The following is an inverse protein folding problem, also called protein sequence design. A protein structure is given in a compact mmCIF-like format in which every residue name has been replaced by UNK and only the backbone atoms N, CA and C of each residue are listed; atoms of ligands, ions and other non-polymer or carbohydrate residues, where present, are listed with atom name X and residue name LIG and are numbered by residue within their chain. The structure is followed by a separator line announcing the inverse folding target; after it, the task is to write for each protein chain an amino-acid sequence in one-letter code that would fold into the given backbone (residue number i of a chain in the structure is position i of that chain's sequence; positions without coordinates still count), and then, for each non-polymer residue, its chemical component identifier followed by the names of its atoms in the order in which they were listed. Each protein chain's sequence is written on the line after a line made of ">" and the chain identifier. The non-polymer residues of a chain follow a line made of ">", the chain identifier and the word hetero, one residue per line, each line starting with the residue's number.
data_IF_033614856523
#
_entry.id   IF_033614856523
#
_cell.length_a   1.000
_cell.length_b   1.000
_cell.length_c   1.000
_cell.angle_alpha   90.00
_cell.angle_beta   90.00
_cell.angle_gamma   90.00
#
_symmetry.space_group_name_H-M   'P 1'
#
loop_
_entity.id
_entity.type
_entity.pdbx_description
1 polymer ?
#
# COMPACT_ATOMS: atom_id res chain seq x y z
N UNK A 1 -16.10 24.15 -3.41
CA UNK A 1 -16.00 22.52 -2.99
C UNK A 1 -15.73 22.22 -4.08
N UNK A 2 -16.05 21.79 -5.40
CA UNK A 2 -15.23 21.44 -6.09
C UNK A 2 -14.36 21.34 -6.68
N UNK A 3 -13.73 22.97 -6.26
CA UNK A 3 -12.32 23.17 -6.27
C UNK A 3 -11.19 23.15 -5.54
N UNK A 4 -11.98 22.16 -4.43
CA UNK A 4 -10.80 21.67 -3.53
C UNK A 4 -10.27 20.24 -3.92
N UNK A 5 -11.01 19.78 -5.09
CA UNK A 5 -10.51 18.61 -6.07
C UNK A 5 -9.67 19.13 -6.84
N UNK A 6 -8.04 18.58 -6.80
CA UNK A 6 -7.87 18.88 -7.63
C UNK A 6 -8.08 18.21 -8.93
N UNK A 7 -7.66 18.66 -10.28
CA UNK A 7 -7.99 18.26 -11.12
C UNK A 7 -7.19 16.91 -11.69
N UNK A 8 -8.36 15.59 -11.97
CA UNK A 8 -7.89 14.48 -12.14
C UNK A 8 -8.09 13.70 -10.88
N UNK A 9 -8.34 14.07 -9.81
CA UNK A 9 -8.54 13.35 -8.45
C UNK A 9 -9.93 12.97 -8.21
N UNK A 10 -9.65 12.26 -7.09
CA UNK A 10 -11.32 11.20 -7.27
C UNK A 10 -12.07 11.38 -5.87
N UNK A 11 -13.13 11.68 -6.02
CA UNK A 11 -13.73 11.42 -4.26
C UNK A 11 -14.77 10.40 -4.49
N UNK A 12 -15.74 9.99 -3.28
CA UNK A 12 -16.38 9.09 -2.93
C UNK A 12 -17.68 10.01 -2.64
N UNK A 13 -18.64 9.35 -2.86
CA UNK A 13 -20.21 9.91 -2.11
C UNK A 13 -19.71 10.07 -0.36
N UNK A 14 -19.27 9.23 0.30
CA UNK A 14 -18.85 9.39 1.32
C UNK A 14 -18.19 11.21 1.85
N UNK A 15 -17.31 11.14 0.87
CA UNK A 15 -16.97 12.83 0.89
C UNK A 15 -17.56 14.03 0.69
N UNK A 16 -18.43 13.55 -0.19
CA UNK A 16 -19.66 14.66 -0.91
C UNK A 16 -20.10 14.82 0.32
N UNK A 17 -21.18 13.65 0.89
CA UNK A 17 -21.38 14.00 1.69
C UNK A 17 -21.25 14.74 3.04
N UNK A 18 -19.95 14.28 3.40
CA UNK A 18 -19.23 15.22 4.31
C UNK A 18 -19.36 16.78 4.59
N UNK A 19 -18.73 17.29 2.99
CA UNK A 19 -18.90 18.66 2.17
C UNK A 19 -20.45 18.95 2.29
N UNK A 20 -21.77 18.36 2.68
CA UNK A 20 -22.86 18.96 2.65
C UNK A 20 -23.53 18.55 1.06
N UNK A 21 -22.95 17.44 -0.14
CA UNK A 21 -23.45 17.69 -1.29
C UNK A 21 -24.12 16.36 -1.11
N UNK A 22 -25.42 16.82 -1.09
CA UNK A 22 -26.82 15.27 -1.78
C UNK A 22 -26.59 14.47 -2.70
N UNK A 23 -26.66 13.44 -2.66
CA UNK A 23 -27.04 12.48 -4.11
C UNK A 23 -27.54 13.34 -5.04
N UNK A 24 -28.34 14.19 -5.31
CA UNK A 24 -29.17 14.69 -6.20
C UNK A 24 -27.81 15.81 -6.76
N UNK A 25 -27.66 16.81 -5.86
CA UNK A 25 -26.59 17.61 -6.11
C UNK A 25 -24.79 17.13 -6.50
N UNK A 26 -24.98 16.31 -6.56
CA UNK A 26 -23.49 15.58 -7.27
C UNK A 26 -23.87 15.43 -8.51
N UNK A 27 -25.48 14.46 -8.57
CA UNK A 27 -26.17 14.12 -9.64
C UNK A 27 -25.72 15.41 -11.04
N UNK A 28 -26.20 16.99 -10.48
CA UNK A 28 -26.27 18.10 -11.12
C UNK A 28 -24.66 18.04 -11.20
N UNK A 29 -23.69 18.10 -10.20
CA UNK A 29 -22.81 18.27 -10.89
C UNK A 29 -21.95 17.12 -12.28
N UNK A 30 -22.48 16.20 -12.01
CA UNK A 30 -22.03 15.70 -13.65
C UNK A 30 -22.50 15.97 -14.81
N UNK A 31 -24.09 16.32 -14.25
CA UNK A 31 -24.90 16.35 -15.10
C UNK A 31 -24.07 18.33 -16.33
N UNK A 32 -23.62 19.19 -15.49
CA UNK A 32 -22.59 20.42 -15.50
C UNK A 32 -21.38 20.40 -15.70
N UNK A 33 -20.60 18.60 -15.99
CA UNK A 33 -19.69 18.30 -16.49
C UNK A 33 -18.31 18.74 -15.05
N UNK A 34 -18.72 18.68 -14.13
CA UNK A 34 -17.81 19.91 -13.01
C UNK A 34 -17.18 18.40 -12.62
N UNK A 35 -17.92 16.74 -12.42
CA UNK A 35 -17.56 16.01 -12.10
C UNK A 35 -17.69 15.04 -13.01
N UNK A 36 -17.11 13.68 -13.18
CA UNK A 36 -17.36 12.72 -14.15
C UNK A 36 -17.21 11.61 -13.45
N UNK A 37 -18.57 10.82 -13.14
CA UNK A 37 -19.20 9.25 -12.93
C UNK A 37 -17.81 8.29 -13.47
N UNK A 38 -17.02 7.79 -12.33
CA UNK A 38 -16.31 6.74 -12.83
C UNK A 38 -16.72 5.61 -12.21
N UNK A 39 -17.63 5.52 -11.49
CA UNK A 39 -18.21 4.33 -11.12
C UNK A 39 -19.35 4.33 -9.80
N UNK A 40 -20.06 3.57 -9.57
CA UNK A 40 -21.64 4.32 -8.88
C UNK A 40 -20.64 4.65 -7.37
N UNK A 41 -21.37 5.73 -7.16
CA UNK A 41 -20.86 6.25 -5.61
C UNK A 41 -19.40 6.61 -5.58
N UNK A 42 -18.74 6.77 -7.08
CA UNK A 42 -17.12 7.40 -7.05
C UNK A 42 -16.94 8.40 -8.49
N UNK A 43 -16.55 9.57 -8.01
CA UNK A 43 -16.25 10.79 -9.09
C UNK A 43 -15.20 11.11 -9.19
N UNK A 44 -14.94 11.91 -10.46
CA UNK A 44 -13.39 12.33 -10.71
C UNK A 44 -13.53 13.56 -11.04
N UNK A 45 -12.70 14.84 -10.96
CA UNK A 45 -12.89 16.02 -11.17
C UNK A 45 -11.84 15.93 -12.76
N UNK A 46 -12.41 16.09 -13.85
CA UNK A 46 -11.87 16.35 -14.94
C UNK A 46 -10.47 17.31 -15.00
N UNK A 47 -9.36 16.87 -15.86
CA UNK A 47 -8.56 17.45 -15.52
C UNK A 47 -8.60 17.97 -17.27
N UNK A 48 -8.01 19.07 -17.40
CA UNK A 48 -8.02 19.84 -18.90
C UNK A 48 -6.93 19.05 -19.61
N UNK A 49 -7.42 19.34 -20.48
CA UNK A 49 -6.76 18.78 -21.88
C UNK A 49 -6.53 16.81 -21.90
N UNK A 50 -7.21 15.94 -21.07
CA UNK A 50 -7.08 14.89 -20.72
C UNK A 50 -7.76 14.35 -21.91
N UNK A 51 -7.15 13.10 -22.74
CA UNK A 51 -8.09 12.49 -23.51
C UNK A 51 -8.76 11.33 -22.72
N UNK A 52 -9.86 11.19 -22.82
CA UNK A 52 -10.57 10.51 -21.98
C UNK A 52 -10.32 9.08 -21.60
N UNK A 53 -9.47 9.02 -20.89
CA UNK A 53 -8.29 7.71 -20.94
C UNK A 53 -9.78 6.83 -20.23
N UNK A 54 -9.88 5.54 -21.10
CA UNK A 54 -10.95 4.51 -19.79
C UNK A 54 -10.04 3.98 -18.44
N UNK A 55 -9.07 4.17 -18.52
CA UNK A 55 -8.03 3.81 -16.96
C UNK A 55 -8.07 4.81 -16.55
N UNK A 56 -7.70 4.58 -14.68
CA UNK A 56 -7.72 5.25 -14.38
C UNK A 56 -5.63 5.05 -13.53
N UNK A 57 -4.67 5.94 -13.36
CA UNK A 57 -3.82 5.81 -12.70
C UNK A 57 -4.19 5.47 -11.27
N UNK A 58 -4.02 3.96 -10.64
CA UNK A 58 -4.05 3.45 -9.16
C UNK A 58 -3.22 4.03 -8.18
N UNK A 59 -2.14 4.98 -8.69
CA UNK A 59 -1.39 6.38 -7.60
C UNK A 59 -2.43 7.80 -7.30
N UNK A 60 -3.06 7.82 -8.89
CA UNK A 60 -3.62 8.87 -8.21
C UNK A 60 -5.12 8.73 -7.48
N UNK A 61 -5.20 7.33 -8.08
CA UNK A 61 -6.25 6.72 -7.12
C UNK A 61 -5.96 6.70 -5.57
N UNK A 62 -5.02 6.45 -5.33
CA UNK A 62 -4.87 6.13 -4.00
C UNK A 62 -4.30 7.47 -3.01
N UNK A 63 -3.56 8.18 -3.69
CA UNK A 63 -3.60 9.50 -3.06
C UNK A 63 -4.91 10.25 -3.52
N UNK A 64 -5.56 10.19 -3.92
CA UNK A 64 -7.11 10.86 -3.50
C UNK A 64 -7.65 9.81 -2.41
N UNK A 65 -7.42 8.89 -2.35
CA UNK A 65 -8.00 8.14 -1.29
C UNK A 65 -7.50 8.64 0.37
N UNK A 66 -6.09 8.61 0.50
CA UNK A 66 -5.40 9.14 1.83
C UNK A 66 -5.45 10.35 1.81
N UNK A 67 -5.19 11.63 0.78
CA UNK A 67 -4.76 13.14 1.17
C UNK A 67 -6.56 13.29 1.05
N UNK A 68 -7.08 13.07 0.26
CA UNK A 68 -8.60 14.08 0.07
C UNK A 68 -9.60 13.12 1.19
N UNK A 69 -9.95 11.92 0.65
CA UNK A 69 -10.63 11.24 0.96
C UNK A 69 -10.58 10.74 2.92
N UNK A 70 -9.14 10.34 2.95
CA UNK A 70 -8.54 10.45 4.29
C UNK A 70 -9.26 8.90 4.90
N UNK A 71 -8.89 8.08 3.62
CA UNK A 71 -8.82 6.31 3.86
C UNK A 71 -7.47 6.67 5.18
N UNK A 72 -7.51 5.42 5.87
CA UNK A 72 -6.42 5.05 6.77
C UNK A 72 -6.29 3.92 5.71
N UNK A 73 -4.96 4.05 4.90
CA UNK A 73 -4.78 2.40 3.88
C UNK A 73 -3.13 3.47 3.30
N UNK A 74 -2.54 1.88 3.41
CA UNK A 74 -1.13 1.79 2.73
C UNK A 74 -0.72 1.17 1.81
N UNK A 75 0.29 1.74 0.93
CA UNK A 75 1.17 0.36 -0.14
C UNK A 75 1.92 -0.46 0.65
N UNK A 76 1.71 -1.58 0.54
CA UNK A 76 2.36 -2.30 1.13
C UNK A 76 3.32 -3.61 0.16
N UNK A 77 3.59 -4.34 0.62
CA UNK A 77 4.62 -5.76 0.08
C UNK A 77 5.16 -5.32 -0.54
N UNK A 78 5.39 -6.33 -1.92
CA UNK A 78 5.88 -6.37 -2.78
C UNK A 78 5.89 -5.31 -3.86
N UNK A 79 4.74 -4.54 -4.27
CA UNK A 79 4.86 -2.75 -4.50
C UNK A 79 5.08 -1.94 -3.63
N UNK A 80 5.21 -1.85 -2.32
CA UNK A 80 6.14 -0.87 -1.89
C UNK A 80 7.31 -0.52 -1.95
N UNK A 81 8.05 -1.62 -2.07
CA UNK A 81 9.69 -2.59 -2.36
C UNK A 81 9.56 -1.65 -3.38
N UNK A 82 9.20 -2.24 -4.28
CA UNK A 82 9.16 -1.89 -6.04
C UNK A 82 9.19 0.01 -6.12
N UNK A 83 8.50 0.73 -5.89
CA UNK A 83 8.23 1.97 -5.45
C UNK A 83 9.55 2.46 -4.46
N UNK A 84 10.27 1.70 -3.87
CA UNK A 84 11.35 2.07 -2.91
C UNK A 84 12.43 1.49 -3.64
N UNK A 85 12.48 1.27 -5.22
CA UNK A 85 13.76 0.88 -6.14
C UNK A 85 14.36 -0.73 -6.02
N UNK A 86 13.31 -1.60 -5.01
CA UNK A 86 13.72 -2.82 -4.62
C UNK A 86 13.40 -3.84 -5.89
N UNK A 87 13.42 -3.33 -6.96
CA UNK A 87 12.26 -3.88 -8.02
C UNK A 87 13.35 -5.35 -9.00
N UNK A 88 14.34 -4.99 -9.02
CA UNK A 88 15.42 -5.49 -9.94
C UNK A 88 15.03 -7.00 -10.21
N UNK A 89 13.97 -7.13 -9.77
CA UNK A 89 14.00 -8.90 -10.28
C UNK A 89 12.16 -8.94 -10.08
N UNK A 90 11.52 -7.88 -9.36
CA UNK A 90 9.83 -8.24 -9.64
C UNK A 90 9.65 -7.56 -10.93
N UNK A 91 8.58 -9.13 -11.03
CA UNK A 91 7.49 -9.36 -12.64
C UNK A 91 7.65 -7.76 -13.32
N UNK A 92 8.41 -7.90 -14.86
CA UNK A 92 8.44 -7.01 -15.25
C UNK A 92 6.91 -7.17 -16.49
N UNK A 93 5.76 -7.32 -15.78
CA UNK A 93 4.58 -7.47 -16.53
C UNK A 93 3.93 -6.19 -16.14
N UNK A 94 3.12 -5.35 -16.81
CA UNK A 94 1.97 -4.77 -17.07
C UNK A 94 0.44 -5.11 -15.99
N UNK A 95 0.83 -6.23 -15.30
CA UNK A 95 -0.56 -7.12 -14.77
C UNK A 95 -0.15 -7.36 -13.22
N UNK A 96 1.45 -6.96 -12.56
CA UNK A 96 1.47 -7.10 -11.00
C UNK A 96 0.25 -6.18 -10.75
N UNK A 97 -0.30 -7.38 -9.35
CA UNK A 97 -1.25 -6.83 -8.31
C UNK A 97 -0.38 -5.09 -7.66
N UNK A 98 -1.61 -4.51 -7.40
CA UNK A 98 -1.06 -3.52 -6.59
C UNK A 98 -1.46 -4.04 -4.98
N UNK A 99 -0.33 -4.21 -3.87
CA UNK A 99 -0.77 -4.27 -2.67
C UNK A 99 -1.37 -3.20 -1.90
N UNK A 100 -2.53 -3.33 -1.34
CA UNK A 100 -3.16 -2.32 -0.64
C UNK A 100 -3.57 -2.32 1.11
N UNK A 101 -3.21 -1.98 1.81
CA UNK A 101 -3.39 -2.79 3.34
C UNK A 101 -4.23 -1.48 4.23
N UNK A 102 -5.06 -1.83 4.67
CA UNK A 102 -6.20 -1.35 5.65
C UNK A 102 -7.43 -1.93 6.13
N UNK A 103 -8.59 -1.89 7.29
CA UNK A 103 -9.40 -2.20 7.95
C UNK A 103 -10.75 -1.65 7.36
N UNK A 104 -10.50 -0.87 7.04
CA UNK A 104 -11.66 -0.17 6.12
C UNK A 104 -11.82 0.36 4.79
N UNK A 105 -11.25 -0.58 3.78
CA UNK A 105 -11.15 -0.46 2.49
C UNK A 105 -12.42 -0.36 1.64
N UNK A 106 -12.85 0.59 1.04
CA UNK A 106 -14.25 0.54 0.74
C UNK A 106 -14.29 -0.12 -0.45
N UNK A 107 -15.30 -0.83 -0.43
CA UNK A 107 -15.94 -2.35 -1.75
C UNK A 107 -15.69 -1.77 -3.42
N UNK A 108 -15.32 0.00 -3.43
CA UNK A 108 -15.86 0.14 -4.71
C UNK A 108 -14.29 0.40 -5.22
N UNK A 109 -12.94 0.50 -4.39
CA UNK A 109 -11.56 0.40 -5.02
C UNK A 109 -11.60 -0.95 -5.86
N UNK A 110 -12.01 -1.82 -5.91
CA UNK A 110 -11.50 -3.56 -6.82
C UNK A 110 -12.53 -3.56 -7.73
N UNK A 111 -13.25 -2.17 -8.13
CA UNK A 111 -14.43 -2.09 -9.64
C UNK A 111 -13.77 -1.36 -10.18
N UNK A 112 -12.75 -0.32 -9.67
CA UNK A 112 -12.39 0.73 -10.69
C UNK A 112 -11.80 0.27 -11.85
N UNK A 113 -11.89 0.98 -12.94
CA UNK A 113 -10.84 0.66 -14.09
C UNK A 113 -9.79 0.91 -13.96
N UNK A 114 -8.60 0.60 -12.94
CA UNK A 114 -7.31 0.97 -12.64
C UNK A 114 -6.96 -0.11 -13.54
N UNK A 115 -5.18 1.50 -13.88
CA UNK A 115 -4.46 0.53 -15.19
C UNK A 115 -3.28 -0.52 -14.07
N UNK A 116 -3.73 -1.35 -12.88
CA UNK A 116 -3.01 -2.33 -12.87
C UNK A 116 -4.49 -2.78 -11.63
N UNK A 117 -4.45 -4.16 -11.28
CA UNK A 117 -4.94 -4.79 -10.54
C UNK A 117 -4.87 -4.91 -8.85
N UNK A 118 -6.01 -4.45 -8.34
CA UNK A 118 -5.81 -4.06 -6.87
C UNK A 118 -6.25 -5.02 -5.79
N UNK A 119 -4.89 -5.50 -5.14
CA UNK A 119 -5.33 -6.75 -4.04
C UNK A 119 -5.49 -5.90 -2.76
N UNK A 120 -6.06 -6.55 -1.75
CA UNK A 120 -6.69 -5.41 -0.40
C UNK A 120 -6.40 -6.52 0.71
N UNK A 121 -6.13 -6.21 1.47
CA UNK A 121 -5.26 -7.33 3.11
C UNK A 121 -5.58 -5.98 4.33
N UNK A 122 -5.82 -6.78 5.31
CA UNK A 122 -6.10 -6.41 6.61
C UNK A 122 -4.60 -5.64 7.54
N UNK A 123 -4.68 -4.39 8.02
CA UNK A 123 -3.35 -4.51 8.82
C UNK A 123 -3.00 -5.71 9.64
N UNK A 124 -4.04 -6.86 9.85
CA UNK A 124 -3.87 -7.64 11.11
C UNK A 124 -2.23 -8.30 11.75
N UNK A 125 -1.33 -8.16 10.30
CA UNK A 125 -0.10 -8.75 10.35
C UNK A 125 0.38 -8.15 11.92
N UNK A 126 0.66 -7.05 12.13
CA UNK A 126 1.22 -6.33 13.43
C UNK A 126 0.16 -6.03 14.19
N UNK A 127 0.54 -6.18 15.61
CA UNK A 127 -0.24 -5.63 16.78
C UNK A 127 -0.36 -3.85 16.56
N UNK A 128 0.75 -3.05 16.55
CA UNK A 128 0.91 -1.76 15.71
C UNK A 128 0.77 -1.55 14.40
N UNK A 129 -0.33 -1.29 14.30
CA UNK A 129 -0.80 -1.09 12.78
C UNK A 129 -0.02 0.21 12.00
N UNK A 130 0.51 0.78 12.81
CA UNK A 130 1.27 2.00 12.12
C UNK A 130 2.62 2.27 12.35
N UNK A 131 3.09 0.75 12.38
CA UNK A 131 4.27 0.32 12.95
C UNK A 131 5.02 0.66 11.45
N UNK A 132 6.58 0.91 11.07
CA UNK A 132 7.33 0.54 9.89
C UNK A 132 6.84 1.08 8.87
N UNK A 133 5.11 2.15 8.69
CA UNK A 133 4.76 3.34 7.57
C UNK A 133 6.02 4.28 7.46
N UNK A 134 6.05 4.21 6.44
CA UNK A 134 6.34 5.60 6.14
C UNK A 134 5.50 6.79 6.59
N UNK A 135 6.39 8.13 7.88
CA UNK A 135 5.81 8.70 7.97
C UNK A 135 5.43 9.89 6.81
N UNK A 136 5.03 10.02 6.30
CA UNK A 136 3.87 11.34 5.63
C UNK A 136 4.11 12.84 6.06
N UNK A 137 5.64 13.00 5.66
CA UNK A 137 5.90 14.49 6.04
C UNK A 137 5.09 15.73 5.55
N UNK A 138 3.91 15.04 5.40
CA UNK A 138 2.65 16.17 5.12
C UNK A 138 1.44 16.11 5.40
N UNK A 139 1.73 16.58 6.98
CA UNK A 139 0.83 16.88 8.20
C UNK A 139 0.38 18.55 7.79
N UNK A 140 1.09 19.42 6.62
CA UNK A 140 0.95 20.62 6.07
C UNK A 140 -0.62 20.56 5.49
N UNK A 141 -1.51 21.75 5.55
CA UNK A 141 -2.67 21.89 4.85
C UNK A 141 -2.54 22.34 3.48
N UNK A 142 -1.02 22.87 3.57
CA UNK A 142 -0.52 23.82 2.48
C UNK A 142 0.32 22.85 1.18
N UNK A 143 0.26 21.75 1.04
CA UNK A 143 0.93 20.81 0.66
C UNK A 143 0.26 20.96 -1.10
N UNK A 144 0.93 21.18 -2.68
CA UNK A 144 -0.16 21.02 -3.46
C UNK A 144 -0.14 19.26 -3.94
N UNK A 145 -1.02 19.08 -4.56
CA UNK A 145 -0.90 17.59 -5.00
C UNK A 145 -0.14 17.31 -5.67
N UNK A 146 0.68 17.91 -6.57
CA UNK A 146 2.22 17.40 -7.06
C UNK A 146 3.39 16.79 -5.91
N UNK A 147 2.93 17.30 -4.87
CA UNK A 147 3.62 16.77 -3.64
C UNK A 147 3.75 15.75 -2.84
N UNK A 148 2.18 15.52 -3.26
CA UNK A 148 1.99 14.16 -2.43
C UNK A 148 2.45 12.88 -2.43
N UNK A 149 2.88 12.17 -1.17
CA UNK A 149 3.80 10.94 -1.62
C UNK A 149 2.49 10.21 -0.93
N UNK A 150 2.69 8.55 -1.96
CA UNK A 150 1.99 7.54 -1.30
C UNK A 150 2.13 7.35 0.04
N UNK A 151 1.20 7.70 1.08
CA UNK A 151 1.97 6.18 2.62
C UNK A 151 1.47 5.10 2.24
N UNK A 152 3.08 4.13 2.10
CA UNK A 152 3.41 3.05 2.55
C UNK A 152 4.50 2.48 3.37
N UNK A 153 4.37 1.16 3.74
CA UNK A 153 5.18 0.30 4.44
C UNK A 153 6.60 0.68 4.54
N UNK A 154 7.56 0.83 5.47
CA UNK A 154 8.91 0.95 4.89
C UNK A 154 9.55 -0.66 4.78
N UNK A 155 10.83 -0.88 3.86
CA UNK A 155 11.30 -1.80 3.30
C UNK A 155 11.44 -2.96 4.41
N UNK A 156 11.66 -2.70 5.55
CA UNK A 156 11.21 -3.93 6.61
C UNK A 156 10.06 -4.44 6.70
N UNK A 157 9.58 -3.77 6.75
CA UNK A 157 7.53 -4.16 6.88
C UNK A 157 7.47 -4.41 5.66
N UNK A 158 7.17 -4.11 4.62
CA UNK A 158 6.94 -4.37 3.22
C UNK A 158 7.61 -5.53 2.77
N UNK A 159 8.65 -6.10 3.01
CA UNK A 159 9.19 -7.41 3.20
C UNK A 159 8.57 -8.49 3.95
N UNK A 160 7.89 -8.44 5.48
CA UNK A 160 7.38 -9.35 5.92
C UNK A 160 5.92 -9.20 5.51
N UNK A 161 5.29 -8.10 5.30
CA UNK A 161 3.95 -8.23 4.71
C UNK A 161 4.44 -9.02 3.31
N UNK A 162 5.50 -8.87 1.96
CA UNK A 162 5.68 -9.74 1.13
C UNK A 162 5.48 -11.50 1.85
N UNK A 163 6.01 -11.62 2.47
CA UNK A 163 6.17 -13.19 3.25
C UNK A 163 5.20 -13.44 3.88
N UNK A 164 4.40 -12.63 4.24
CA UNK A 164 2.61 -13.36 4.55
C UNK A 164 2.02 -14.15 3.41
N UNK A 165 2.35 -13.70 2.29
CA UNK A 165 1.31 -13.78 1.05
C UNK A 165 2.20 -15.10 0.51
N UNK A 166 3.62 -15.79 0.96
CA UNK A 166 3.39 -17.24 0.70
C UNK A 166 2.67 -18.02 0.96
N UNK A 167 2.43 -19.31 0.48
CA UNK A 167 2.89 -19.70 -1.13
C UNK A 167 2.25 -19.30 -1.73
N UNK A 168 0.91 -18.28 -1.53
CA UNK A 168 -0.50 -18.42 -2.37
C UNK A 168 -0.38 -17.00 -3.78
N UNK A 169 0.28 -16.36 -2.70
CA UNK A 169 0.35 -14.86 -4.24
C UNK A 169 1.66 -14.38 -4.21
N UNK A 170 2.88 -15.29 -3.68
CA UNK A 170 4.43 -14.85 -3.56
C UNK A 170 4.81 -16.11 -3.30
N UNK A 171 5.85 -16.14 -4.20
CA UNK A 171 7.38 -17.20 -4.62
C UNK A 171 8.32 -17.08 -3.48
N UNK A 172 8.83 -18.39 -3.20
CA UNK A 172 9.83 -18.21 -2.76
C UNK A 172 10.98 -17.79 -3.45
N UNK A 173 11.02 -17.99 -4.45
CA UNK A 173 12.25 -17.65 -5.31
C UNK A 173 12.19 -15.80 -5.72
N UNK A 174 11.14 -15.16 -5.58
CA UNK A 174 10.83 -13.75 -5.66
C UNK A 174 11.48 -13.17 -4.16
N UNK A 175 11.32 -13.86 -3.03
CA UNK A 175 11.64 -13.19 -1.98
C UNK A 175 12.98 -13.41 -1.85
N UNK A 176 14.05 -14.35 -2.14
CA UNK A 176 14.95 -14.51 -2.16
C UNK A 176 15.69 -13.81 -2.80
N UNK A 177 15.53 -13.46 -3.71
CA UNK A 177 15.99 -12.42 -4.82
C UNK A 177 15.65 -10.82 -4.01
N UNK A 178 14.79 -10.26 -3.84
CA UNK A 178 14.36 -9.28 -2.46
C UNK A 178 15.20 -9.19 -1.91
N UNK A 179 15.59 -10.40 -0.79
CA UNK A 179 16.60 -10.46 -0.22
C UNK A 179 17.72 -9.79 -0.04
N UNK A 180 18.22 -10.14 -1.42
CA UNK A 180 19.86 -10.39 -1.88
C UNK A 180 20.01 -8.65 -1.91
N UNK A 181 18.50 -7.73 -2.64
CA UNK A 181 18.78 -6.53 -2.46
C UNK A 181 18.73 -5.33 -1.09
N UNK A 182 18.08 -6.17 -0.03
CA UNK A 182 17.73 -5.55 1.18
C UNK A 182 19.31 -5.04 1.95
N UNK A 183 19.76 -4.97 1.24
CA UNK A 183 21.41 -4.71 2.35
C UNK A 183 21.02 -3.95 3.09
N UNK A 184 20.34 -2.46 3.65
CA UNK A 184 20.43 -1.20 4.23
C UNK A 184 19.28 -1.18 5.28
N UNK A 185 18.35 -2.41 5.89
CA UNK A 185 17.32 -2.98 6.62
C UNK A 185 17.86 -1.92 7.64
N UNK A 186 16.95 -1.07 8.50
CA UNK A 186 17.15 -0.59 9.87
C UNK A 186 16.95 -1.38 10.96
N UNK A 187 18.33 -2.40 11.89
CA UNK A 187 17.80 -3.43 12.90
C UNK A 187 16.51 -2.59 14.00
N UNK A 188 16.94 -1.70 14.34
CA UNK A 188 16.08 -1.36 15.44
C UNK A 188 14.10 -1.71 14.80
N UNK A 189 14.58 -0.47 13.95
CA UNK A 189 12.48 -1.28 13.15
C UNK A 189 12.25 -2.83 13.10
N UNK A 190 13.41 -3.44 12.58
CA UNK A 190 13.10 -5.25 11.92
C UNK A 190 13.02 -5.46 13.53
N UNK A 191 13.70 -5.18 14.67
CA UNK A 191 13.22 -5.63 15.82
C UNK A 191 12.42 -5.24 16.42
N UNK A 192 11.31 -4.35 16.49
CA UNK A 192 10.14 -3.76 16.88
C UNK A 192 9.37 -4.51 16.26
N UNK A 193 9.27 -4.53 14.55
CA UNK A 193 8.32 -5.53 13.98
C UNK A 193 8.00 -6.99 14.13
N UNK A 194 9.38 -7.30 13.95
CA UNK A 194 9.64 -9.19 14.62
C UNK A 194 8.98 -8.95 16.11
N UNK A 195 9.05 -8.34 16.71
CA UNK A 195 8.43 -8.27 18.15
C UNK A 195 6.73 -7.89 18.36
N UNK A 196 6.56 -6.88 17.22
CA UNK A 196 4.77 -6.38 16.61
C UNK A 196 4.07 -7.72 15.80
N UNK A 197 4.71 -8.88 15.19
CA UNK A 197 4.21 -9.58 14.21
C UNK A 197 3.34 -10.83 14.94
N UNK A 198 2.60 -10.87 14.66
CA UNK A 198 1.59 -12.00 15.24
C UNK A 198 2.00 -12.99 14.58
N UNK A 199 2.19 -13.46 13.48
CA UNK A 199 2.26 -14.84 12.13
C UNK A 199 3.70 -15.20 12.74
N UNK A 200 4.01 -16.40 13.48
CA UNK A 200 5.41 -17.16 13.70
C UNK A 200 5.72 -17.55 12.13
N UNK A 201 4.61 -18.21 11.38
CA UNK A 201 5.45 -18.21 9.86
C UNK A 201 6.16 -17.14 9.61
N UNK A 202 5.93 -15.85 9.88
CA UNK A 202 6.18 -14.96 9.14
C UNK A 202 7.68 -14.47 9.57
N UNK A 203 7.82 -14.67 10.99
CA UNK A 203 8.96 -14.44 11.85
C UNK A 203 10.34 -15.47 11.73
N UNK A 204 9.62 -16.66 11.41
CA UNK A 204 10.57 -18.03 10.80
C UNK A 204 11.28 -17.60 9.53
N UNK A 205 10.25 -17.45 8.44
CA UNK A 205 10.76 -17.08 6.79
C UNK A 205 11.55 -16.04 6.74
N UNK A 206 11.41 -14.89 7.61
CA UNK A 206 12.58 -13.75 7.99
C UNK A 206 13.52 -13.94 7.98
N UNK A 207 13.66 -15.19 9.38
CA UNK A 207 15.17 -15.47 9.94
C UNK A 207 16.11 -16.43 8.48
N UNK A 208 15.21 -17.32 7.63
CA UNK A 208 15.82 -18.54 6.95
C UNK A 208 16.41 -17.33 5.97
N UNK A 209 15.56 -16.60 5.31
CA UNK A 209 16.11 -15.69 4.52
C UNK A 209 17.24 -14.28 4.89
N UNK A 210 17.16 -14.15 5.79
CA UNK A 210 17.93 -13.26 6.44
C UNK A 210 19.73 -14.21 6.86
N UNK A 211 18.90 -15.03 7.18
CA UNK A 211 21.14 -16.09 7.51
C UNK A 211 21.39 -16.62 6.33
N UNK A 212 20.86 -16.55 5.41
CA UNK A 212 21.02 -16.92 3.67
C UNK A 212 22.08 -15.97 3.04
N UNK A 213 21.27 -15.02 3.54
CA UNK A 213 22.10 -13.28 2.39
C UNK A 213 23.19 -12.79 3.52
N UNK A 214 22.92 -13.20 4.61
CA UNK A 214 24.57 -12.99 5.66
C UNK A 214 24.41 -11.30 5.33
N UNK A 215 23.84 -10.26 5.63
CA UNK A 215 23.84 -8.96 5.57
C UNK A 215 24.09 -8.86 6.76
N UNK A 216 24.49 -7.02 7.01
CA UNK A 216 25.21 -6.40 8.55
C UNK A 216 24.08 -6.31 9.55
N UNK A 217 23.16 -6.11 8.52
CA UNK A 217 22.12 -5.82 9.83
C UNK A 217 21.83 -7.09 10.15
N UNK A 218 21.96 -8.05 10.05
CA UNK A 218 20.87 -9.63 10.27
C UNK A 218 22.24 -9.49 11.45
N UNK A 219 23.35 -9.46 11.82
CA UNK A 219 23.92 -9.64 13.20
C UNK A 219 23.77 -8.81 14.41
N UNK A 220 23.05 -7.60 14.02
CA UNK A 220 22.41 -6.93 15.20
C UNK A 220 20.88 -7.89 15.58
N UNK A 221 20.34 -8.53 15.04
CA UNK A 221 19.20 -9.38 15.45
C UNK A 221 19.99 -10.65 16.18
N UNK A 222 18.78 -10.78 17.44
CA UNK A 222 19.37 -12.14 18.14
C UNK A 222 17.58 -12.90 18.11
N UNK A 223 17.26 -14.12 17.44
CA UNK A 223 16.86 -14.92 17.19
C UNK A 223 15.92 -15.20 18.50
N UNK A 224 16.82 -15.08 19.68
CA UNK A 224 16.03 -15.62 20.69
C UNK A 224 15.11 -14.67 21.51
N UNK A 225 15.37 -13.30 20.91
CA UNK A 225 14.57 -12.48 21.62
C UNK A 225 13.06 -12.43 20.73
N UNK A 226 12.74 -13.00 20.12
CA UNK A 226 11.42 -13.46 19.43
C UNK A 226 10.96 -15.02 19.67
N UNK A 227 9.56 -14.68 19.73
CA UNK A 227 8.83 -15.99 20.02
C UNK A 227 8.58 -16.33 18.21
N UNK A 228 9.19 -17.93 18.22
CA UNK A 228 9.59 -18.14 16.94
C UNK A 228 8.72 -19.50 17.10
N UNK A 229 8.09 -19.31 18.38
CA UNK A 229 7.18 -20.92 18.39
C UNK A 229 8.13 -22.40 18.78
N UNK A 230 7.87 -23.31 19.11
CA UNK A 230 8.26 -24.50 19.28
C UNK A 230 8.27 -25.73 18.33
N UNK A 231 8.90 -26.27 17.82
CA UNK A 231 8.68 -27.57 16.95
C UNK A 231 9.70 -27.09 15.48
N UNK A 232 10.06 -28.32 15.14
CA UNK A 232 10.77 -28.59 13.73
C UNK A 232 9.42 -28.39 12.57
N UNK A 233 9.44 -27.25 11.90
CA UNK A 233 8.55 -27.55 11.05
C UNK A 233 9.56 -27.41 9.20
N UNK A 234 9.57 -28.60 8.42
CA UNK A 234 10.02 -28.58 6.98
C UNK A 234 9.00 -26.84 6.41
N UNK A 235 9.59 -26.21 5.56
CA UNK A 235 9.18 -25.45 4.43
C UNK A 235 9.24 -26.22 3.42
N UNK A 236 7.40 -26.39 3.25
CA UNK A 236 6.95 -27.28 2.15
C UNK A 236 6.71 -26.30 1.15
#
# INVERSE_FOLDING_TARGET
>A
MVDAIPSGFMVDTAWLERYGVSRFLARKYVDNGWLERVNRGVFRRPAPNATTSATIDWKTCLLSMQHIMRYDIHVGGTTALAQQGYDHYLRLGSNAPVWVYGDAIPNWLSKLPLNAPIETRSTSLFDNSSLGLAKDNIDTEDTLPWEWTLKMSAPERAVMEAMDELPDHESFHNLDMLFESLTTLRPKLLSALLQSCKKIKVKRLFFVFADRHDHPWRKRLDPTAFNLGSGDRALV
#
